data_IF_304186902893
#
_entry.id   IF_304186902893
#
_cell.length_a   1.000
_cell.length_b   1.000
_cell.length_c   1.000
_cell.angle_alpha   90.00
_cell.angle_beta   90.00
_cell.angle_gamma   90.00
#
_symmetry.space_group_name_H-M   'P 1'
#
loop_
_entity.id
_entity.type
_entity.pdbx_description
1 polymer ?
#
# COMPACT_ATOMS: atom_id res chain seq x y z
N UNK A 1 -17.60 14.55 15.75
CA UNK A 1 -17.08 14.41 16.39
C UNK A 1 -16.04 15.58 15.61
N UNK A 2 -15.97 16.47 15.74
CA UNK A 2 -14.73 17.11 13.98
C UNK A 2 -13.70 17.12 15.26
N UNK A 3 -12.32 16.24 14.60
CA UNK A 3 -11.06 16.75 14.83
C UNK A 3 -10.38 17.88 14.41
N UNK A 4 -10.51 19.21 15.14
CA UNK A 4 -10.19 20.10 14.66
C UNK A 4 -8.26 19.97 14.93
N UNK A 5 -7.66 19.66 13.87
CA UNK A 5 -6.77 20.15 14.19
C UNK A 5 -5.87 21.64 14.66
N UNK A 6 -5.94 21.83 15.96
CA UNK A 6 -5.14 23.27 15.75
C UNK A 6 -3.92 23.06 16.09
N UNK A 7 -3.54 23.29 14.40
CA UNK A 7 -2.08 23.53 13.88
C UNK A 7 -2.01 24.59 14.44
N UNK A 8 -0.84 25.66 15.23
CA UNK A 8 -0.68 27.03 15.24
C UNK A 8 0.00 27.54 13.70
N UNK A 9 -0.13 28.31 13.31
CA UNK A 9 0.61 29.02 12.34
C UNK A 9 1.81 29.05 12.63
N UNK A 10 2.30 27.87 11.62
CA UNK A 10 3.41 27.79 11.56
C UNK A 10 3.87 29.11 10.40
N UNK A 11 4.11 30.74 10.67
CA UNK A 11 4.83 31.82 10.18
C UNK A 11 6.85 31.38 10.32
N UNK A 12 7.68 31.12 9.61
CA UNK A 12 8.79 30.71 9.45
C UNK A 12 9.27 32.28 9.79
N UNK A 13 9.99 32.34 11.06
CA UNK A 13 10.49 33.71 11.59
C UNK A 13 11.72 33.70 10.49
N UNK A 14 12.29 34.06 9.88
CA UNK A 14 12.98 34.45 8.89
C UNK A 14 14.74 33.79 9.46
N UNK A 15 14.62 34.20 10.78
CA UNK A 15 15.89 33.49 11.42
C UNK A 15 15.65 31.66 12.22
N UNK A 16 16.68 31.26 11.34
CA UNK A 16 16.90 29.84 12.37
C UNK A 16 15.97 28.29 11.42
N UNK A 17 16.80 28.16 11.20
CA UNK A 17 16.45 26.40 11.14
C UNK A 17 16.68 25.58 12.37
N UNK A 18 14.98 25.38 12.58
CA UNK A 18 14.42 24.98 14.14
C UNK A 18 15.99 24.08 14.85
N UNK A 19 16.23 24.28 15.96
CA UNK A 19 17.20 23.23 16.53
C UNK A 19 16.82 22.60 17.08
N UNK A 20 17.82 21.61 17.60
CA UNK A 20 17.83 19.62 17.60
C UNK A 20 16.63 19.61 18.52
N UNK A 21 16.83 20.50 19.62
CA UNK A 21 16.00 20.40 21.02
C UNK A 21 14.49 21.37 20.56
N UNK A 22 14.06 21.91 19.83
CA UNK A 22 12.95 22.40 19.38
C UNK A 22 12.11 21.23 18.92
N UNK A 23 13.45 20.66 17.27
CA UNK A 23 12.32 19.68 16.87
C UNK A 23 12.59 18.11 17.63
N UNK A 24 12.80 17.87 18.72
CA UNK A 24 12.50 17.09 19.63
C UNK A 24 11.25 17.37 20.65
N UNK A 25 11.19 18.36 21.44
CA UNK A 25 10.15 19.39 21.91
C UNK A 25 9.10 18.86 21.44
N UNK A 26 8.77 19.22 20.00
CA UNK A 26 7.83 19.00 18.90
C UNK A 26 7.05 17.45 19.02
N UNK A 27 8.05 16.78 18.65
CA UNK A 27 8.12 15.08 18.39
C UNK A 27 7.59 15.08 19.37
N UNK A 28 7.93 14.55 20.94
CA UNK A 28 7.47 14.54 21.92
C UNK A 28 6.09 14.90 22.83
N UNK A 29 5.94 16.06 21.71
CA UNK A 29 4.30 17.06 22.07
C UNK A 29 3.47 15.86 21.39
N UNK A 30 3.94 15.58 20.01
CA UNK A 30 3.12 14.62 19.29
C UNK A 30 2.92 13.44 19.42
N UNK A 31 3.82 12.85 20.36
CA UNK A 31 3.63 11.24 20.51
C UNK A 31 2.87 11.29 21.97
N UNK A 32 2.63 12.58 22.45
CA UNK A 32 2.11 12.73 23.58
C UNK A 32 0.29 12.95 23.56
N UNK A 33 0.35 14.03 22.64
CA UNK A 33 -0.97 13.85 22.02
C UNK A 33 -1.53 12.55 21.11
N UNK A 34 -0.93 12.11 20.36
CA UNK A 34 -1.20 10.50 19.77
C UNK A 34 -1.53 9.90 20.81
N UNK A 35 -0.61 9.40 22.58
CA UNK A 35 -0.87 8.66 22.92
C UNK A 35 -2.42 8.24 23.59
N UNK A 36 -3.51 9.25 23.42
CA UNK A 36 -4.60 8.79 23.53
C UNK A 36 -5.80 8.39 22.88
N UNK A 37 -4.98 8.60 21.52
CA UNK A 37 -5.75 7.74 20.17
C UNK A 37 -6.02 6.23 20.05
N UNK A 38 -7.19 6.26 20.62
CA UNK A 38 -7.07 4.50 20.19
C UNK A 38 -6.62 4.03 18.76
N UNK A 39 -5.74 3.45 18.40
CA UNK A 39 -5.20 2.94 16.89
C UNK A 39 -6.67 2.16 16.69
N UNK A 40 -6.99 2.42 14.81
CA UNK A 40 -7.81 1.47 14.31
C UNK A 40 -7.35 0.23 14.59
N UNK A 41 -8.71 -0.91 14.28
CA UNK A 41 -7.97 -2.39 14.48
C UNK A 41 -6.74 -2.56 13.45
N UNK A 42 -7.25 -2.09 12.37
CA UNK A 42 -6.30 -2.14 10.97
C UNK A 42 -4.83 -2.27 11.66
N UNK A 43 -4.42 -0.46 11.99
CA UNK A 43 -3.30 -0.56 12.50
C UNK A 43 -2.47 -1.44 13.10
N UNK A 44 -3.90 -1.78 14.55
CA UNK A 44 -3.10 -2.99 16.10
C UNK A 44 -2.83 -4.47 14.78
N UNK A 45 -3.48 -4.60 13.78
CA UNK A 45 -3.11 -5.85 13.30
C UNK A 45 -1.65 -5.84 12.36
N UNK A 46 -1.81 -4.25 11.81
CA UNK A 46 -0.15 -4.60 11.29
C UNK A 46 1.06 -4.19 12.47
N UNK A 47 1.07 -3.60 13.56
CA UNK A 47 1.88 -3.75 14.41
C UNK A 47 1.90 -5.16 15.43
N UNK A 48 0.56 -6.15 14.90
CA UNK A 48 0.99 -6.91 15.28
C UNK A 48 1.97 -8.18 14.50
N UNK A 49 1.80 -7.99 13.16
CA UNK A 49 2.44 -8.61 12.06
C UNK A 49 3.95 -7.98 12.61
N UNK A 50 4.38 -6.93 13.09
CA UNK A 50 5.87 -7.07 13.03
C UNK A 50 6.30 -7.43 14.77
N UNK A 51 4.93 -7.50 15.52
CA UNK A 51 5.86 -7.95 16.85
C UNK A 51 5.91 -8.97 17.18
N UNK A 52 4.82 -9.84 16.39
CA UNK A 52 4.60 -11.40 16.34
C UNK A 52 6.32 -11.86 15.07
N UNK A 53 7.50 -12.52 16.39
CA UNK A 53 8.66 -13.01 15.60
C UNK A 53 8.14 -13.79 14.25
N UNK A 54 7.13 -14.28 14.34
CA UNK A 54 6.35 -15.12 12.97
C UNK A 54 5.82 -14.40 11.63
N UNK A 55 5.03 -13.37 12.44
CA UNK A 55 4.24 -12.24 11.80
C UNK A 55 4.49 -11.98 10.40
N UNK A 56 6.13 -11.36 10.14
CA UNK A 56 6.60 -11.30 8.90
C UNK A 56 6.70 -12.63 7.96
N UNK A 57 7.20 -12.80 8.67
CA UNK A 57 7.31 -14.36 7.22
C UNK A 57 6.01 -15.24 7.14
N UNK A 58 5.28 -15.01 8.03
CA UNK A 58 3.60 -15.66 7.68
C UNK A 58 3.27 -15.03 6.78
N UNK A 59 2.86 -13.49 6.42
CA UNK A 59 2.47 -12.66 6.01
C UNK A 59 2.92 -13.00 4.65
N UNK A 60 4.27 -12.47 4.44
CA UNK A 60 4.94 -12.47 3.18
C UNK A 60 4.66 -13.72 2.17
N UNK A 61 4.55 -15.27 3.33
CA UNK A 61 4.88 -16.47 2.66
C UNK A 61 3.38 -16.42 2.28
N UNK A 62 2.11 -15.83 3.37
CA UNK A 62 1.04 -16.39 2.10
C UNK A 62 0.43 -15.49 1.12
N UNK A 63 1.18 -14.24 0.88
CA UNK A 63 1.23 -13.17 0.09
C UNK A 63 1.76 -14.17 -1.36
N UNK A 64 3.13 -14.34 -1.24
CA UNK A 64 3.96 -15.20 -2.27
C UNK A 64 3.34 -16.34 -2.84
N UNK A 65 3.35 -17.00 -1.65
CA UNK A 65 3.17 -18.81 -2.05
C UNK A 65 1.54 -18.96 -1.79
N UNK A 66 0.82 -18.26 -1.42
CA UNK A 66 -0.49 -18.70 -1.33
C UNK A 66 -1.32 -17.87 -2.73
N UNK A 67 -1.45 -16.00 -2.23
CA UNK A 67 -1.97 -15.01 -3.19
C UNK A 67 -1.63 -14.82 -4.72
N UNK A 68 -0.37 -15.32 -4.65
CA UNK A 68 0.50 -15.14 -6.09
C UNK A 68 0.53 -16.09 -7.32
N UNK A 69 0.51 -17.26 -6.60
CA UNK A 69 0.59 -18.21 -7.70
C UNK A 69 -0.78 -18.73 -8.52
N UNK A 70 -1.05 -18.84 -9.66
CA UNK A 70 -1.59 -19.27 -10.63
C UNK A 70 -2.44 -20.48 -10.51
N UNK A 71 -1.59 -21.38 -10.09
CA UNK A 71 -1.79 -22.81 -10.13
C UNK A 71 -2.62 -22.96 -8.78
N UNK A 72 -4.14 -22.71 -8.66
CA UNK A 72 -4.65 -23.04 -7.09
C UNK A 72 -4.35 -24.51 -6.30
N UNK A 73 -3.47 -25.57 -7.24
CA UNK A 73 -3.52 -26.63 -6.65
C UNK A 73 -1.86 -26.04 -5.46
N UNK A 74 -1.08 -25.63 -6.22
CA UNK A 74 0.37 -25.09 -5.90
C UNK A 74 -0.05 -24.01 -4.64
N UNK A 75 -0.99 -23.60 -4.68
CA UNK A 75 -1.22 -22.36 -3.46
C UNK A 75 -2.03 -23.43 -2.34
N UNK A 76 -2.93 -24.55 -2.86
CA UNK A 76 -3.11 -24.84 -1.72
C UNK A 76 -2.32 -25.97 -0.75
N UNK A 77 -0.93 -26.53 -1.83
CA UNK A 77 -0.25 -27.20 -0.72
C UNK A 77 0.41 -26.06 0.34
N UNK A 78 0.68 -24.92 -0.44
CA UNK A 78 1.53 -23.89 0.01
C UNK A 78 0.67 -23.50 1.73
N UNK A 79 -0.54 -23.33 1.15
CA UNK A 79 -1.44 -23.01 2.08
C UNK A 79 -1.43 -24.05 3.69
N UNK A 80 -1.14 -25.29 3.03
CA UNK A 80 -1.13 -26.36 3.86
C UNK A 80 0.03 -26.01 5.08
N UNK A 81 1.44 -26.09 4.31
CA UNK A 81 2.32 -25.95 4.95
C UNK A 81 2.61 -24.45 6.21
N UNK A 82 2.21 -23.72 5.09
CA UNK A 82 1.64 -22.22 6.64
C UNK A 82 0.83 -22.68 7.67
N UNK A 83 -0.03 -23.33 7.49
CA UNK A 83 -1.09 -23.61 8.41
C UNK A 83 -0.47 -23.97 9.55
N UNK A 84 0.47 -24.89 9.56
CA UNK A 84 1.82 -25.34 10.85
C UNK A 84 2.20 -24.32 11.47
N UNK A 85 2.13 -23.30 11.04
CA UNK A 85 3.18 -22.10 11.80
C UNK A 85 2.48 -20.89 11.61
N UNK A 86 0.90 -20.70 11.93
CA UNK A 86 -0.33 -19.98 12.39
C UNK A 86 0.63 -18.68 13.10
N UNK A 87 0.91 -17.35 13.24
CA UNK A 87 1.44 -16.61 14.22
C UNK A 87 0.29 -16.54 15.21
N UNK A 88 0.93 -15.57 16.69
CA UNK A 88 -0.34 -15.44 17.74
C UNK A 88 -0.82 -14.09 17.49
N UNK A 89 -0.41 -13.42 16.60
CA UNK A 89 -1.12 -12.12 16.34
C UNK A 89 -2.36 -12.02 15.98
N UNK A 90 -2.64 -13.52 15.13
CA UNK A 90 -3.90 -13.57 14.86
C UNK A 90 -4.93 -14.17 15.53
N UNK A 91 -6.09 -13.06 14.91
CA UNK A 91 -7.44 -13.57 16.20
C UNK A 91 -7.75 -15.11 15.93
N UNK A 92 -8.35 -15.57 17.27
CA UNK A 92 -8.72 -17.34 17.29
C UNK A 92 -9.31 -18.18 16.28
N UNK A 93 -10.30 -16.60 15.49
CA UNK A 93 -11.21 -17.31 14.72
C UNK A 93 -10.56 -17.79 13.43
N UNK A 94 -9.40 -16.81 13.03
CA UNK A 94 -8.96 -16.48 12.06
C UNK A 94 -7.88 -17.82 11.70
N UNK A 95 -6.78 -17.97 13.36
CA UNK A 95 -6.33 -18.99 13.15
C UNK A 95 -7.01 -20.38 13.32
N UNK A 96 -8.14 -20.59 13.64
CA UNK A 96 -9.04 -21.73 12.99
C UNK A 96 -9.23 -21.63 11.74
N UNK A 97 -9.72 -20.67 11.18
CA UNK A 97 -9.90 -20.89 9.51
C UNK A 97 -8.59 -21.05 8.95
N UNK A 98 -7.78 -20.94 9.15
CA UNK A 98 -6.47 -21.05 8.59
C UNK A 98 -5.76 -22.41 9.25
N UNK A 99 -6.05 -23.40 10.37
CA UNK A 99 -5.33 -24.18 10.58
C UNK A 99 -6.95 -25.34 9.65
N UNK A 100 -7.94 -25.35 9.60
CA UNK A 100 -9.28 -25.71 8.85
C UNK A 100 -8.76 -25.96 7.19
N UNK A 101 -8.28 -24.73 6.73
CA UNK A 101 -8.59 -24.24 5.44
C UNK A 101 -7.06 -24.85 5.01
N UNK A 102 -6.11 -25.10 5.58
CA UNK A 102 -4.86 -25.65 5.19
C UNK A 102 -5.13 -27.11 5.13
N UNK A 103 -5.63 -27.89 6.25
CA UNK A 103 -5.63 -28.85 6.39
C UNK A 103 -7.01 -29.90 5.23
N UNK A 104 -7.97 -28.84 4.87
CA UNK A 104 -8.27 -29.19 4.02
C UNK A 104 -7.92 -28.72 2.34
N UNK A 105 -7.49 -28.14 2.48
CA UNK A 105 -6.49 -27.25 0.79
C UNK A 105 -6.50 -27.80 -0.11
N UNK A 106 -6.06 -29.25 0.34
CA UNK A 106 -5.42 -30.54 -1.11
C UNK A 106 -6.46 -31.01 -1.65
N UNK A 107 -7.83 -31.38 -0.87
CA UNK A 107 -8.99 -32.21 -1.40
C UNK A 107 -10.01 -31.11 -1.50
N UNK A 108 -10.12 -29.98 -1.19
CA UNK A 108 -10.80 -28.79 -1.74
C UNK A 108 -10.15 -27.33 -1.77
N UNK A 109 -8.92 -27.66 -2.84
CA UNK A 109 -8.78 -26.42 -3.66
C UNK A 109 -9.43 -24.95 -3.89
N UNK A 110 -10.49 -25.45 -4.63
CA UNK A 110 -11.61 -24.10 -5.13
C UNK A 110 -12.16 -23.93 -4.54
N UNK A 111 -12.53 -24.34 -3.62
CA UNK A 111 -13.33 -22.87 -2.29
C UNK A 111 -12.56 -22.22 -1.57
N UNK A 112 -11.23 -22.89 -1.00
CA UNK A 112 -11.14 -22.46 0.10
C UNK A 112 -9.56 -21.49 -0.34
N UNK A 113 -8.84 -21.26 -1.95
CA UNK A 113 -7.85 -20.82 -2.22
C UNK A 113 -8.33 -19.61 -2.63
N UNK A 114 -9.62 -19.42 -3.40
CA UNK A 114 -10.36 -18.38 -3.79
C UNK A 114 -10.67 -16.80 -2.45
N UNK A 115 -11.54 -18.07 -1.58
CA UNK A 115 -11.81 -17.56 0.07
C UNK A 115 -10.45 -16.77 0.81
N UNK A 116 -9.23 -17.81 0.70
CA UNK A 116 -8.48 -16.94 1.54
C UNK A 116 -7.84 -15.94 0.91
N UNK A 117 -7.60 -15.96 -1.03
CA UNK A 117 -7.45 -14.83 -1.03
C UNK A 117 -8.53 -13.70 -0.81
N UNK A 118 -9.90 -13.58 -1.17
CA UNK A 118 -10.48 -12.74 -0.62
C UNK A 118 -10.63 -12.03 0.68
N UNK A 119 -10.37 -12.79 1.61
CA UNK A 119 -10.55 -12.75 2.93
C UNK A 119 -9.07 -11.57 3.33
N UNK A 120 -7.88 -12.25 2.25
CA UNK A 120 -6.19 -10.97 2.93
C UNK A 120 -6.88 -10.20 1.89
N UNK A 121 -7.61 -9.89 1.13
CA UNK A 121 -7.84 -8.50 -0.18
C UNK A 121 -8.81 -7.63 1.21
N UNK A 122 -10.06 -8.23 1.83
CA UNK A 122 -10.84 -7.67 2.67
C UNK A 122 -9.53 -7.05 4.29
N UNK A 123 -8.86 -7.83 4.47
CA UNK A 123 -7.66 -6.79 5.84
C UNK A 123 -6.72 -6.09 5.13
N UNK A 124 -6.50 -6.20 4.00
CA UNK A 124 -5.50 -4.93 3.60
C UNK A 124 -5.71 -4.07 2.81
N UNK A 125 -7.34 -4.10 2.60
CA UNK A 125 -8.28 -3.13 2.01
C UNK A 125 -8.37 -1.68 2.53
N UNK A 126 -7.96 -1.56 3.50
CA UNK A 126 -7.73 -0.63 4.42
C UNK A 126 -6.53 0.41 4.13
N UNK A 127 -5.50 -0.27 3.57
CA UNK A 127 -4.33 -0.12 2.86
C UNK A 127 -4.34 0.21 1.95
N UNK A 128 -4.50 -0.49 1.17
CA UNK A 128 -4.23 -0.79 -0.73
C UNK A 128 -6.00 -0.81 -1.63
N UNK A 129 -6.10 0.00 -1.77
CA UNK A 129 -7.26 0.00 -2.91
C UNK A 129 -7.57 -0.78 -4.37
N UNK A 130 -8.77 -1.27 -4.42
CA UNK A 130 -8.70 -2.01 -5.76
C UNK A 130 -8.54 -0.90 -6.76
N UNK A 131 -7.81 -1.46 -7.84
CA UNK A 131 -7.39 -0.08 -9.28
C UNK A 131 -8.26 -0.60 -10.00
N UNK A 132 -9.57 -1.33 -10.15
CA UNK A 132 -10.73 -1.46 -10.28
C UNK A 132 -11.40 -0.05 -11.05
N UNK A 133 -11.51 0.53 -12.34
CA UNK A 133 -12.41 1.55 -12.19
C UNK A 133 -13.26 2.03 -11.40
N UNK A 134 -14.39 0.86 -11.40
CA UNK A 134 -15.65 1.03 -10.77
C UNK A 134 -15.41 0.96 -9.31
N UNK A 135 -14.75 0.42 -8.56
CA UNK A 135 -14.68 -0.17 -7.46
C UNK A 135 -13.72 1.15 -6.66
N UNK A 136 -12.56 1.75 -7.34
CA UNK A 136 -12.08 3.05 -6.65
C UNK A 136 -12.88 3.91 -7.03
N UNK A 137 -13.47 4.17 -7.62
CA UNK A 137 -14.60 5.66 -7.74
C UNK A 137 -15.27 5.40 -6.50
N UNK A 138 -15.80 4.47 -5.89
CA UNK A 138 -16.68 4.39 -4.48
C UNK A 138 -15.95 4.34 -3.83
N UNK A 139 -14.19 3.70 -3.59
CA UNK A 139 -13.67 3.81 -2.13
C UNK A 139 -13.25 5.21 -1.99
N UNK A 140 -12.85 6.01 -3.15
CA UNK A 140 -12.39 7.73 -3.29
C UNK A 140 -13.68 8.47 -2.54
N UNK A 141 -15.09 8.28 -3.14
CA UNK A 141 -15.81 8.93 -2.70
C UNK A 141 -16.15 8.37 -1.28
N UNK A 142 -15.96 6.91 -0.75
CA UNK A 142 -16.37 6.96 0.80
C UNK A 142 -14.99 7.56 1.68
N UNK A 143 -13.91 7.55 0.98
CA UNK A 143 -12.93 8.35 1.87
C UNK A 143 -12.94 10.25 2.04
N UNK A 144 -13.56 10.46 0.84
CA UNK A 144 -13.74 11.78 0.67
C UNK A 144 -14.67 12.38 1.80
N UNK A 145 -15.85 11.63 2.29
CA UNK A 145 -16.55 11.97 2.89
C UNK A 145 -15.83 12.13 4.24
N UNK A 146 -14.84 12.13 4.75
CA UNK A 146 -14.24 12.24 5.98
C UNK A 146 -13.51 13.48 5.74
N UNK A 147 -13.64 14.57 4.36
CA UNK A 147 -12.84 15.57 4.38
C UNK A 147 -11.44 15.29 4.10
N UNK A 148 -11.19 14.24 3.93
CA UNK A 148 -9.79 14.05 3.21
C UNK A 148 -9.25 14.21 1.96
N UNK A 149 -8.10 14.91 1.71
CA UNK A 149 -7.64 14.72 0.27
C UNK A 149 -6.47 13.60 0.34
N UNK A 150 -6.87 12.97 -0.57
CA UNK A 150 -6.37 11.99 -1.20
C UNK A 150 -5.52 11.82 -2.12
N UNK A 151 -3.97 11.30 -1.87
CA UNK A 151 -2.95 11.21 -3.10
C UNK A 151 -3.07 9.48 -3.40
N UNK A 152 -2.96 9.87 -4.70
CA UNK A 152 -3.33 7.95 -5.21
C UNK A 152 -1.92 7.61 -5.78
N UNK A 153 -1.59 6.35 -5.38
CA UNK A 153 -0.33 5.88 -6.10
C UNK A 153 -0.50 4.66 -6.57
N UNK A 154 -0.26 4.21 -7.78
CA UNK A 154 -0.38 3.10 -8.27
C UNK A 154 1.25 2.12 -7.58
N UNK A 155 -0.20 1.00 -6.90
CA UNK A 155 1.57 0.47 -6.23
C UNK A 155 2.23 -0.47 -7.15
N UNK A 156 3.85 -0.14 -7.36
CA UNK A 156 4.75 -0.92 -7.69
C UNK A 156 6.21 -0.70 -7.58
N UNK A 157 7.23 -1.49 -7.62
CA UNK A 157 8.41 -0.96 -7.28
C UNK A 157 9.15 -1.05 -8.69
N UNK A 158 10.36 -1.11 -8.93
CA UNK A 158 11.18 -1.11 -9.69
C UNK A 158 11.12 -2.09 -10.96
N UNK A 159 10.70 -1.66 -11.85
CA UNK A 159 10.88 -2.67 -12.91
C UNK A 159 11.90 -2.83 -13.90
N UNK A 160 12.18 -4.16 -13.89
CA UNK A 160 12.83 -4.63 -14.67
C UNK A 160 12.81 -4.65 -16.64
N UNK A 161 11.49 -4.48 -17.15
CA UNK A 161 11.38 -4.60 -18.09
C UNK A 161 10.94 -3.21 -18.59
N UNK A 162 11.02 -2.86 -20.00
CA UNK A 162 10.21 -1.68 -20.93
C UNK A 162 9.10 -1.96 -21.06
N UNK A 163 8.79 -3.12 -21.44
CA UNK A 163 6.92 -3.27 -21.64
C UNK A 163 5.94 -3.24 -20.25
N UNK A 164 6.96 -3.49 -18.93
CA UNK A 164 5.92 -3.15 -17.71
C UNK A 164 6.14 -1.56 -17.36
N UNK A 165 7.26 -1.07 -17.60
CA UNK A 165 7.24 0.42 -17.28
C UNK A 165 6.42 1.26 -17.87
N UNK A 166 5.84 0.78 -19.24
CA UNK A 166 4.97 1.53 -20.35
C UNK A 166 3.66 1.17 -19.78
N UNK A 167 3.18 -0.35 -19.28
CA UNK A 167 2.26 -0.38 -19.09
C UNK A 167 1.72 0.26 -17.66
N UNK A 168 2.48 0.85 -16.75
CA UNK A 168 2.45 0.99 -15.42
C UNK A 168 2.22 2.63 -15.95
N UNK A 169 3.16 3.26 -16.88
CA UNK A 169 2.97 4.49 -17.36
C UNK A 169 1.75 5.04 -17.76
N UNK A 170 0.96 4.32 -18.14
CA UNK A 170 -0.57 4.07 -19.24
C UNK A 170 -1.09 3.98 -18.20
N UNK A 171 -1.23 3.26 -16.86
CA UNK A 171 -2.13 3.17 -15.54
C UNK A 171 -2.04 4.33 -14.81
N UNK A 172 -0.87 5.44 -15.09
CA UNK A 172 -0.85 6.89 -14.23
C UNK A 172 -1.70 7.72 -15.15
N UNK A 173 -1.45 7.63 -16.54
CA UNK A 173 -2.09 8.48 -17.47
C UNK A 173 -3.91 8.04 -17.29
N UNK A 174 -4.08 7.36 -17.06
CA UNK A 174 -5.85 6.64 -17.12
C UNK A 174 -5.67 7.27 -14.77
N UNK A 175 -4.88 7.16 -13.99
CA UNK A 175 -5.30 7.83 -12.81
C UNK A 175 -5.68 9.06 -12.96
N UNK A 176 -4.73 9.95 -13.88
CA UNK A 176 -4.51 11.28 -14.07
C UNK A 176 -5.77 12.14 -15.01
N UNK A 177 -6.42 10.88 -15.80
CA UNK A 177 -8.03 11.41 -16.66
C UNK A 177 -8.98 11.15 -15.90
N UNK A 178 -9.04 11.03 -14.57
CA UNK A 178 -9.96 10.66 -13.78
C UNK A 178 -10.73 12.07 -13.22
N UNK A 179 -11.93 12.36 -13.47
CA UNK A 179 -12.75 13.75 -12.55
C UNK A 179 -12.54 13.25 -11.27
N UNK A 180 -12.42 12.23 -10.75
CA UNK A 180 -12.43 12.00 -9.03
C UNK A 180 -10.83 11.63 -8.36
N UNK A 181 -10.17 12.04 -9.08
CA UNK A 181 -8.44 12.34 -8.23
C UNK A 181 -7.96 13.16 -8.84
N UNK A 182 -7.53 14.10 -7.57
CA UNK A 182 -6.90 15.11 -7.76
C UNK A 182 -5.33 15.72 -7.39
N UNK A 183 -4.91 14.19 -7.36
CA UNK A 183 -3.40 14.24 -6.70
C UNK A 183 -2.78 12.60 -6.90
N UNK A 184 -1.96 12.13 -7.75
CA UNK A 184 -1.19 11.47 -8.12
C UNK A 184 0.27 11.49 -8.07
N UNK A 185 0.98 10.61 -7.32
CA UNK A 185 2.09 10.04 -7.07
C UNK A 185 2.49 9.62 -7.96
N UNK A 186 3.86 9.62 -8.17
CA UNK A 186 4.92 8.51 -9.60
C UNK A 186 5.70 8.29 -8.60
N UNK A 187 6.24 6.54 -9.18
CA UNK A 187 7.87 6.44 -8.66
C UNK A 187 8.29 6.03 -9.74
N UNK A 188 9.74 7.40 -10.18
CA UNK A 188 10.18 6.74 -11.29
C UNK A 188 10.98 5.55 -11.45
N UNK A 189 10.79 4.60 -10.78
CA UNK A 189 11.84 3.28 -11.03
C UNK A 189 10.25 2.30 -11.49
N UNK A 190 8.77 2.47 -10.93
CA UNK A 190 8.19 1.92 -12.26
C UNK A 190 7.83 1.94 -12.99
N UNK A 191 8.52 3.26 -13.16
CA UNK A 191 7.86 3.99 -15.01
C UNK A 191 8.88 3.90 -16.17
N UNK A 192 10.14 3.55 -15.44
CA UNK A 192 11.46 3.91 -16.00
C UNK A 192 11.82 2.61 -15.64
N UNK A 193 12.35 1.47 -16.42
CA UNK A 193 12.81 0.44 -16.73
C UNK A 193 14.52 0.79 -16.47
N UNK A 194 15.39 -0.54 -15.73
CA UNK A 194 16.61 -0.03 -15.61
C UNK A 194 17.38 1.28 -15.24
N UNK A 195 17.20 1.57 -14.71
CA UNK A 195 17.95 2.62 -13.86
C UNK A 195 19.64 2.63 -13.50
N UNK A 196 20.26 3.57 -14.09
CA UNK A 196 21.90 3.05 -14.11
C UNK A 196 22.32 3.67 -13.45
N UNK A 197 23.39 4.15 -12.50
CA UNK A 197 24.13 5.25 -11.91
C UNK A 197 24.88 5.26 -13.24
N UNK A 198 25.20 4.33 -13.79
CA UNK A 198 26.92 4.18 -14.65
C UNK A 198 26.52 5.01 -15.93
N UNK A 199 24.82 5.15 -16.26
CA UNK A 199 24.70 5.89 -17.23
C UNK A 199 23.68 7.10 -16.86
N UNK A 200 24.52 7.79 -16.07
CA UNK A 200 23.45 8.83 -15.60
C UNK A 200 22.48 9.73 -16.63
N UNK A 201 23.29 10.69 -17.44
CA UNK A 201 22.77 11.34 -18.57
C UNK A 201 21.80 10.26 -19.25
N UNK A 202 21.59 9.78 -19.88
CA UNK A 202 21.05 8.97 -20.29
C UNK A 202 19.51 8.52 -19.30
N UNK A 203 19.62 8.13 -18.22
CA UNK A 203 19.24 7.68 -17.56
C UNK A 203 18.14 8.79 -17.67
N UNK A 204 18.53 9.91 -16.75
CA UNK A 204 17.92 11.08 -16.45
C UNK A 204 17.26 11.20 -18.06
N UNK A 205 17.44 11.49 -18.96
CA UNK A 205 17.09 11.78 -20.58
C UNK A 205 16.11 10.71 -20.41
N UNK A 206 16.19 9.54 -20.11
CA UNK A 206 14.53 8.49 -20.34
C UNK A 206 13.99 9.06 -19.29
N UNK A 207 14.13 9.32 -18.35
CA UNK A 207 13.12 9.75 -17.29
C UNK A 207 12.42 11.20 -17.73
N UNK A 208 13.12 11.99 -18.00
CA UNK A 208 11.95 13.04 -18.13
C UNK A 208 11.37 13.22 -19.89
N UNK A 209 11.43 11.83 -20.50
CA UNK A 209 11.15 11.78 -21.91
C UNK A 209 10.17 11.07 -21.43
N UNK A 210 9.69 10.62 -20.22
CA UNK A 210 8.77 9.28 -19.43
C UNK A 210 7.89 10.20 -18.85
N UNK A 211 8.55 11.18 -18.32
CA UNK A 211 7.22 12.19 -17.00
C UNK A 211 6.87 13.31 -17.70
N UNK A 212 7.76 14.33 -19.14
CA UNK A 212 7.12 15.26 -19.55
C UNK A 212 5.50 14.88 -19.88
N UNK A 213 5.07 13.56 -20.49
CA UNK A 213 3.83 13.78 -21.02
C UNK A 213 2.78 13.72 -19.72
N UNK A 214 2.90 13.17 -18.62
CA UNK A 214 2.13 12.90 -17.60
C UNK A 214 2.11 14.26 -16.83
N UNK A 215 3.04 15.17 -16.61
CA UNK A 215 2.66 16.82 -16.19
C UNK A 215 2.27 17.92 -17.62
N UNK A 216 2.67 17.64 -18.81
CA UNK A 216 1.75 18.44 -19.25
C UNK A 216 0.05 17.77 -19.54
N UNK A 217 0.05 16.43 -19.36
CA UNK A 217 -1.64 16.25 -18.53
C UNK A 217 -2.13 17.02 -17.57
N UNK A 218 -1.05 15.89 -16.58
CA UNK A 218 -1.98 17.30 -14.96
C UNK A 218 -1.74 18.68 -15.36
N UNK A 219 -1.24 19.77 -16.21
CA UNK A 219 -1.11 20.99 -16.24
C UNK A 219 -2.87 21.49 -17.17
N UNK A 220 -3.49 20.49 -17.72
CA UNK A 220 -3.88 20.29 -19.29
C UNK A 220 -5.26 20.23 -17.96
N UNK A 221 -5.66 19.26 -16.99
CA UNK A 221 -6.51 18.74 -16.35
C UNK A 221 -6.96 20.02 -15.28
N UNK A 222 -6.27 20.96 -15.07
CA UNK A 222 -6.71 22.21 -14.13
C UNK A 222 -7.76 23.35 -14.29
#
# INVERSE_FOLDING_TARGET
>A
MTFELNVPPSHPSTDGIPSAEDTVALVRRWLKSSADVKPDPSAQRLAGVLKDPRGLEFTLGFVDKVVRPEDIRVAAKNLELLARRIPRFLPWYLRAAIALGGGFARIFPWPIIPISRAVLRRMVAHLVVDADPKRLGKTLRTLRTRGIRLNVNLLGEAVLGDREARGRLAGTQELLARDDVDYVSVKVSSVVSQLSMWGFDETVTRVVERLTPLYEQAAASR
#
